data_IF_175369236091
#
_entry.id   IF_175369236091
#
_cell.length_a   1.000
_cell.length_b   1.000
_cell.length_c   1.000
_cell.angle_alpha   90.00
_cell.angle_beta   90.00
_cell.angle_gamma   90.00
#
_symmetry.space_group_name_H-M   'P 1'
#
loop_
_entity.id
_entity.type
_entity.pdbx_description
1 polymer ?
#
# COMPACT_ATOMS: atom_id res chain seq x y z
N UNK A 1 -9.91 14.60 12.86
CA UNK A 1 -9.23 15.16 11.61
C UNK A 1 -9.31 13.51 10.54
N UNK A 2 -9.92 13.74 9.73
CA UNK A 2 -9.84 12.64 8.68
C UNK A 2 -8.88 12.81 7.19
N UNK A 3 -7.99 12.43 7.75
CA UNK A 3 -6.84 11.95 6.77
C UNK A 3 -7.32 11.81 5.49
N UNK A 4 -7.81 12.57 4.24
CA UNK A 4 -8.24 12.29 3.13
C UNK A 4 -7.19 11.33 2.54
N UNK A 5 -6.90 10.09 2.25
CA UNK A 5 -5.61 9.20 1.76
C UNK A 5 -6.08 9.20 0.36
N UNK A 6 -5.04 10.34 -0.20
CA UNK A 6 -5.35 10.10 -1.73
C UNK A 6 -3.74 10.01 -2.38
N UNK A 7 -3.76 9.32 -3.38
CA UNK A 7 -2.25 9.09 -3.71
C UNK A 7 -1.93 10.72 -4.48
N UNK A 8 -0.36 10.97 -3.81
CA UNK A 8 -0.16 11.73 -4.34
C UNK A 8 1.00 11.51 -5.60
N UNK A 9 0.58 11.71 -6.74
CA UNK A 9 1.53 11.79 -8.21
C UNK A 9 2.95 12.60 -8.24
N UNK A 10 4.09 11.78 -8.44
CA UNK A 10 5.59 12.25 -8.64
C UNK A 10 5.68 12.28 -10.11
N UNK A 11 6.11 13.27 -10.83
CA UNK A 11 6.19 13.68 -12.28
C UNK A 11 8.27 13.30 -12.48
N UNK A 12 8.63 12.82 -11.47
CA UNK A 12 9.99 12.45 -11.93
C UNK A 12 10.95 11.38 -11.09
N UNK A 13 11.22 10.37 -11.38
CA UNK A 13 12.03 9.78 -10.86
C UNK A 13 11.43 8.53 -10.18
N UNK A 14 11.24 7.22 -11.31
CA UNK A 14 10.84 6.09 -10.86
C UNK A 14 9.98 5.59 -10.01
N UNK A 15 9.21 6.51 -8.58
CA UNK A 15 8.05 6.79 -7.73
C UNK A 15 6.89 7.37 -8.38
N UNK A 16 6.33 6.49 -9.12
CA UNK A 16 4.71 7.01 -9.78
C UNK A 16 3.55 7.67 -8.82
N UNK A 17 3.85 7.00 -7.49
CA UNK A 17 2.82 7.77 -6.34
C UNK A 17 3.27 7.41 -5.05
N UNK A 18 2.91 8.28 -4.13
CA UNK A 18 2.34 7.64 -2.75
C UNK A 18 1.73 8.13 -1.67
N UNK A 19 0.73 7.28 -1.24
CA UNK A 19 -0.18 7.74 -0.09
C UNK A 19 -0.03 7.13 1.19
N UNK A 20 0.61 7.88 2.36
CA UNK A 20 0.30 7.96 3.97
C UNK A 20 -1.09 7.44 4.27
N UNK A 21 -0.84 7.00 5.24
CA UNK A 21 -2.25 6.25 6.08
C UNK A 21 -1.68 6.61 7.64
N UNK A 22 -2.62 7.38 8.36
CA UNK A 22 -2.42 7.26 10.31
C UNK A 22 -3.30 6.12 10.27
N UNK A 23 -3.33 4.97 10.66
CA UNK A 23 -4.39 4.36 11.63
C UNK A 23 -3.82 3.98 13.23
N UNK A 24 -4.46 4.72 14.17
CA UNK A 24 -4.09 4.75 15.78
C UNK A 24 -2.98 5.13 15.90
N UNK A 25 -2.22 4.35 15.95
CA UNK A 25 -0.75 4.74 16.73
C UNK A 25 0.69 3.66 15.15
N UNK A 26 0.06 3.33 14.34
CA UNK A 26 0.58 3.15 13.19
C UNK A 26 0.53 4.35 12.24
N UNK A 27 1.92 4.36 11.33
CA UNK A 27 2.21 5.01 10.24
C UNK A 27 2.30 4.11 9.01
N UNK A 28 1.36 4.04 8.23
CA UNK A 28 1.63 2.98 6.96
C UNK A 28 1.80 4.21 5.76
N UNK A 29 2.99 4.12 4.98
CA UNK A 29 3.45 4.63 4.21
C UNK A 29 3.56 3.39 2.66
N UNK A 30 2.63 3.69 1.71
CA UNK A 30 2.07 3.12 0.08
C UNK A 30 3.10 4.44 -0.82
N UNK A 31 4.54 3.14 -1.34
CA UNK A 31 4.45 3.76 -2.40
C UNK A 31 4.50 3.45 -3.56
N UNK A 32 4.38 3.57 -4.94
CA UNK A 32 4.14 2.64 -6.19
C UNK A 32 5.22 3.63 -7.32
N UNK A 33 6.21 2.40 -7.49
CA UNK A 33 7.08 2.69 -8.30
C UNK A 33 6.77 2.26 -10.08
N UNK A 34 6.93 3.03 -11.04
CA UNK A 34 7.20 2.49 -12.14
C UNK A 34 8.35 1.29 -12.63
N UNK A 35 7.65 0.29 -13.46
CA UNK A 35 9.28 -0.56 -13.19
C UNK A 35 9.03 -1.36 -15.06
N UNK A 36 9.20 -0.54 -15.97
CA UNK A 36 8.93 -1.03 -17.16
C UNK A 36 7.44 -0.73 -17.59
N UNK A 37 7.74 -1.37 -18.63
CA UNK A 37 6.26 -0.75 -19.63
C UNK A 37 4.85 -1.86 -18.77
N UNK A 38 3.95 -1.25 -18.24
CA UNK A 38 2.71 -1.98 -17.76
C UNK A 38 2.93 -2.74 -16.53
N UNK A 39 4.02 -2.21 -15.65
CA UNK A 39 4.50 -3.16 -14.64
C UNK A 39 4.54 -2.26 -13.31
N UNK A 40 4.29 -2.20 -12.37
CA UNK A 40 4.12 -1.40 -11.12
C UNK A 40 4.72 -2.31 -9.86
N UNK A 41 5.66 -1.29 -9.25
CA UNK A 41 5.78 -2.21 -8.19
C UNK A 41 5.39 -1.70 -5.97
N UNK A 42 4.49 -1.86 -6.12
CA UNK A 42 3.67 -1.36 -4.64
C UNK A 42 4.73 -2.22 -3.26
N UNK A 43 5.36 -0.94 -2.85
CA UNK A 43 5.66 -1.09 -1.38
C UNK A 43 4.59 -0.46 -0.36
N UNK A 44 4.50 -1.47 0.21
CA UNK A 44 3.78 -0.82 1.90
C UNK A 44 5.26 -1.14 2.91
N UNK A 45 5.18 0.06 3.22
CA UNK A 45 5.78 -0.02 4.67
C UNK A 45 4.94 0.11 5.65
N UNK A 46 4.83 -0.33 7.05
CA UNK A 46 4.11 -0.58 8.22
C UNK A 46 4.97 -0.57 9.63
N UNK A 47 5.58 0.00 10.36
CA UNK A 47 6.08 0.29 11.43
C UNK A 47 8.03 -0.39 10.97
N UNK A 48 8.03 -1.29 11.35
CA UNK A 48 8.87 -2.33 11.17
C UNK A 48 9.00 -3.52 9.57
N UNK A 49 7.83 -3.58 8.95
CA UNK A 49 7.28 -4.47 8.36
C UNK A 49 7.55 -3.50 6.76
N UNK A 50 7.66 -4.33 6.05
CA UNK A 50 7.72 -3.81 4.65
C UNK A 50 7.59 -5.07 3.52
N UNK A 51 6.78 -4.87 2.64
CA UNK A 51 6.06 -5.39 2.16
C UNK A 51 6.22 -4.89 0.55
N UNK A 52 6.76 -5.39 -0.56
CA UNK A 52 6.63 -5.77 -1.93
C UNK A 52 6.16 -6.59 -2.53
N UNK A 53 5.07 -5.94 -3.57
CA UNK A 53 4.15 -6.60 -4.66
C UNK A 53 4.71 -5.62 -5.53
N UNK A 54 4.94 -6.90 -7.09
CA UNK A 54 4.73 -6.53 -8.20
C UNK A 54 3.50 -6.55 -8.72
N UNK A 55 2.53 -5.30 -9.53
CA UNK A 55 1.34 -5.29 -10.70
C UNK A 55 1.12 -5.28 -11.80
N UNK A 56 0.78 -6.19 -12.43
CA UNK A 56 1.44 -6.02 -14.07
C UNK A 56 -0.17 -5.41 -14.57
N UNK A 57 -0.18 -4.24 -14.64
CA UNK A 57 -1.71 -3.39 -14.34
C UNK A 57 -1.33 -2.47 -16.11
N UNK A 58 -2.06 -2.33 -17.19
CA UNK A 58 -1.88 -1.99 -18.80
C UNK A 58 -1.50 -0.34 -18.23
N UNK A 59 -2.38 0.03 -17.48
CA UNK A 59 -2.14 1.63 -16.98
C UNK A 59 -2.26 1.91 -15.33
N UNK A 60 -1.01 3.42 -15.24
CA UNK A 60 -1.55 3.80 -14.02
C UNK A 60 -2.77 3.89 -13.06
N UNK A 61 -3.43 4.23 -13.33
CA UNK A 61 -4.86 4.55 -12.95
C UNK A 61 -5.14 2.73 -12.45
N UNK A 62 -5.17 1.92 -13.57
CA UNK A 62 -5.45 0.29 -12.76
C UNK A 62 -4.70 0.21 -11.39
N UNK A 63 -3.27 0.09 -11.96
CA UNK A 63 -2.52 -0.32 -10.63
C UNK A 63 -2.83 0.44 -9.29
N UNK A 64 -3.14 1.83 -9.40
CA UNK A 64 -3.88 2.53 -8.45
C UNK A 64 -4.70 1.82 -7.24
N UNK A 65 -5.91 1.35 -8.53
CA UNK A 65 -7.18 0.35 -7.60
C UNK A 65 -6.26 -0.43 -7.39
N UNK A 66 -5.68 -1.68 -7.86
CA UNK A 66 -5.29 -2.46 -7.47
C UNK A 66 -4.26 -2.53 -5.77
N UNK A 67 -3.42 -1.56 -6.16
CA UNK A 67 -2.93 -1.13 -5.34
C UNK A 67 -4.14 -1.11 -3.86
N UNK A 68 -4.70 -0.13 -4.07
CA UNK A 68 -5.58 0.47 -3.11
C UNK A 68 -6.92 -0.96 -2.61
N UNK A 69 -6.92 -1.55 -3.48
CA UNK A 69 -7.78 -3.55 -3.34
C UNK A 69 -6.60 -4.38 -2.42
N UNK A 70 -5.46 -4.46 -2.88
CA UNK A 70 -4.40 -5.45 -1.96
C UNK A 70 -4.21 -4.32 -0.67
N UNK A 71 -3.59 -3.70 -0.63
CA UNK A 71 -3.80 -2.66 0.52
C UNK A 71 -5.05 -3.24 1.64
N UNK A 72 -5.77 -2.81 1.18
CA UNK A 72 -7.14 -3.18 2.13
C UNK A 72 -7.63 -4.68 2.60
N UNK A 73 -7.29 -5.61 1.79
CA UNK A 73 -7.06 -6.81 1.81
C UNK A 73 -5.77 -7.51 3.22
N UNK A 74 -4.77 -7.05 2.58
CA UNK A 74 -3.47 -7.15 3.45
C UNK A 74 -3.72 -6.43 5.09
N UNK A 75 -4.31 -5.50 4.94
CA UNK A 75 -4.31 -4.94 6.26
C UNK A 75 -5.62 -5.80 7.15
N UNK A 76 -6.85 -6.08 6.38
CA UNK A 76 -7.59 -6.40 7.15
C UNK A 76 -7.36 -8.18 7.47
N UNK A 77 -6.43 -8.88 6.64
CA UNK A 77 -6.00 -10.13 6.79
C UNK A 77 -4.95 -10.46 8.44
N UNK A 78 -3.90 -8.96 8.02
CA UNK A 78 -3.03 -9.09 9.29
C UNK A 78 -4.25 -8.57 11.06
N UNK A 79 -5.19 -7.57 10.77
CA UNK A 79 -6.07 -7.67 11.61
C UNK A 79 -6.52 -9.03 12.62
N UNK A 80 -6.69 -9.59 11.73
CA UNK A 80 -7.89 -10.65 11.90
C UNK A 80 -6.77 -11.67 12.52
N UNK A 81 -5.37 -11.93 11.84
CA UNK A 81 -4.70 -12.68 12.36
C UNK A 81 -4.05 -12.18 13.84
N UNK A 82 -4.06 -10.57 14.07
CA UNK A 82 -3.97 -10.58 15.82
C UNK A 82 -4.64 -10.81 16.35
N UNK A 83 -5.82 -10.63 16.11
CA UNK A 83 -7.30 -11.20 17.18
C UNK A 83 -6.90 -12.80 17.00
N UNK A 84 -6.88 -13.58 16.15
CA UNK A 84 -6.74 -14.60 16.47
C UNK A 84 -5.30 -15.00 17.40
N UNK A 85 -4.44 -14.25 17.42
CA UNK A 85 -3.18 -14.97 18.13
C UNK A 85 -3.48 -14.74 19.69
N UNK A 86 -4.32 -13.42 19.66
CA UNK A 86 -4.78 -12.09 21.02
C UNK A 86 -5.70 -13.71 21.70
N UNK A 87 -6.72 -14.47 21.24
CA UNK A 87 -8.14 -15.27 21.75
C UNK A 87 -6.87 -16.31 22.03
N UNK A 88 -5.78 -17.29 21.92
CA UNK A 88 -4.95 -17.90 21.99
C UNK A 88 -4.23 -18.07 23.46
N UNK A 89 -3.55 -16.98 23.79
CA UNK A 89 -3.07 -16.57 25.06
C UNK A 89 -3.76 -15.78 26.23
#
# INVERSE_FOLDING_TARGET
MEYENTWVLYGDGGAAARKSIEAEHHYISLQMQTHGDGVYILVIEAGIEAVSVELKSGTLKEALREADEFARDYFRDKARLFEEIADRI
#
